data_IF_619884747780
#
_entry.id   IF_619884747780
#
_cell.length_a   1.000
_cell.length_b   1.000
_cell.length_c   1.000
_cell.angle_alpha   90.00
_cell.angle_beta   90.00
_cell.angle_gamma   90.00
#
_symmetry.space_group_name_H-M   'P 1'
#
loop_
_entity.id
_entity.type
_entity.pdbx_description
1 polymer ?
#
# COMPACT_ATOMS: atom_id res chain seq x y z
N UNK A 1 15.69 59.47 -0.29
CA UNK A 1 15.75 59.96 0.70
C UNK A 1 16.03 59.37 1.68
N UNK A 2 17.05 59.30 2.33
CA UNK A 2 17.44 59.11 3.73
C UNK A 2 17.14 57.63 4.45
N UNK A 3 18.17 56.66 4.80
CA UNK A 3 19.38 56.54 5.18
C UNK A 3 19.40 56.47 6.47
N UNK A 4 19.60 55.21 7.70
CA UNK A 4 20.16 55.43 8.63
C UNK A 4 20.13 54.15 9.41
N UNK A 5 20.23 53.14 10.17
CA UNK A 5 21.65 52.89 10.34
C UNK A 5 22.27 52.78 11.80
N UNK A 6 22.85 51.80 12.20
CA UNK A 6 23.44 51.88 13.47
C UNK A 6 23.22 50.58 14.32
N UNK A 7 24.27 49.28 14.37
CA UNK A 7 25.33 49.06 14.58
C UNK A 7 25.61 49.67 16.23
N UNK A 8 26.20 48.03 16.67
CA UNK A 8 27.26 47.86 17.76
C UNK A 8 26.31 47.85 19.49
N UNK A 9 27.13 46.87 20.00
CA UNK A 9 28.33 47.01 21.29
C UNK A 9 28.14 45.74 21.76
N UNK A 10 29.00 44.90 21.76
CA UNK A 10 30.03 44.38 22.24
C UNK A 10 30.21 44.20 24.20
N UNK A 11 29.89 43.07 24.62
CA UNK A 11 30.17 43.07 25.49
C UNK A 11 30.60 41.63 26.47
N UNK A 12 32.02 41.84 26.35
CA UNK A 12 33.43 41.04 27.15
C UNK A 12 32.80 40.83 28.77
N UNK A 13 33.08 39.92 29.51
CA UNK A 13 33.14 39.99 30.83
C UNK A 13 33.64 38.66 31.31
N UNK A 14 34.74 38.60 30.94
CA UNK A 14 36.12 37.55 32.15
C UNK A 14 35.74 37.70 33.07
N UNK A 15 36.43 36.55 33.94
CA UNK A 15 36.51 36.31 35.24
C UNK A 15 36.29 35.42 36.13
N UNK A 16 36.47 34.06 36.46
CA UNK A 16 37.68 33.12 36.86
C UNK A 16 37.57 32.68 37.72
N UNK A 17 37.73 31.69 38.50
CA UNK A 17 38.44 30.95 39.68
C UNK A 17 37.20 30.17 39.84
N UNK A 18 38.01 29.06 40.71
CA UNK A 18 38.93 28.19 41.26
C UNK A 18 38.13 26.67 41.46
N UNK A 19 38.92 25.33 41.58
CA UNK A 19 38.74 24.40 41.67
C UNK A 19 39.47 24.26 43.44
N UNK A 20 38.70 23.33 44.31
CA UNK A 20 39.21 22.14 44.74
C UNK A 20 38.72 21.07 45.14
N UNK A 21 38.60 19.76 44.27
CA UNK A 21 39.36 19.02 45.24
C UNK A 21 39.19 17.45 45.72
N UNK A 22 38.83 16.56 45.32
CA UNK A 22 38.74 15.94 46.79
C UNK A 22 38.00 14.38 45.89
N UNK A 23 38.89 12.81 45.30
CA UNK A 23 39.64 11.87 45.54
C UNK A 23 38.65 10.79 46.35
N UNK A 24 38.30 9.86 45.81
CA UNK A 24 38.43 8.46 45.17
C UNK A 24 37.38 7.81 45.68
N UNK A 25 37.34 6.70 44.91
CA UNK A 25 37.72 5.46 44.78
C UNK A 25 37.15 4.01 44.25
N UNK A 26 37.52 3.46 43.12
CA UNK A 26 36.95 1.88 42.75
C UNK A 26 37.12 1.37 43.89
N UNK A 27 36.74 -0.02 43.91
CA UNK A 27 37.49 -1.34 44.16
C UNK A 27 36.91 -1.84 43.00
N UNK A 28 37.41 -2.87 42.37
CA UNK A 28 37.94 -3.97 41.67
C UNK A 28 37.35 -5.07 42.18
N UNK A 29 36.91 -5.77 41.76
CA UNK A 29 36.85 -7.77 41.63
C UNK A 29 36.95 -8.46 42.94
N UNK A 30 35.56 -9.76 42.61
CA UNK A 30 36.12 -11.00 42.74
C UNK A 30 34.87 -11.56 42.76
N UNK A 31 35.53 -12.86 41.47
CA UNK A 31 35.69 -14.59 41.97
C UNK A 31 34.15 -14.99 42.06
N UNK A 32 34.22 -15.49 40.77
CA UNK A 32 33.58 -17.21 40.83
C UNK A 32 32.94 -17.80 41.68
N UNK A 33 32.40 -18.54 42.22
CA UNK A 33 32.01 -19.94 42.91
C UNK A 33 31.05 -20.89 42.28
N UNK A 34 32.01 -21.73 41.83
CA UNK A 34 31.24 -23.21 40.84
C UNK A 34 30.40 -23.69 42.01
N UNK A 35 29.52 -24.28 42.44
CA UNK A 35 28.90 -25.33 43.16
C UNK A 35 27.87 -26.48 41.90
N UNK A 36 28.18 -27.14 41.74
CA UNK A 36 27.43 -28.61 41.48
C UNK A 36 27.35 -29.23 42.59
N UNK A 37 26.54 -30.20 42.63
CA UNK A 37 25.73 -31.10 42.95
C UNK A 37 25.73 -32.16 42.36
N UNK A 38 26.47 -33.36 42.59
CA UNK A 38 26.98 -34.83 42.19
C UNK A 38 25.01 -35.88 42.84
N UNK A 39 24.90 -36.20 42.20
CA UNK A 39 24.23 -37.63 42.10
C UNK A 39 22.92 -37.97 42.70
N UNK A 40 22.28 -38.97 41.88
CA UNK A 40 21.59 -40.16 41.86
C UNK A 40 20.64 -40.43 41.24
N UNK A 41 21.14 -41.80 40.37
CA UNK A 41 20.14 -42.50 40.02
C UNK A 41 19.30 -43.49 40.55
N UNK A 42 18.09 -43.92 41.19
CA UNK A 42 18.08 -45.38 40.56
C UNK A 42 17.22 -45.85 39.70
N UNK A 43 17.69 -46.98 38.78
CA UNK A 43 17.54 -48.12 37.84
C UNK A 43 16.06 -48.57 38.35
N UNK A 44 15.39 -49.16 37.63
CA UNK A 44 14.60 -49.47 37.29
C UNK A 44 13.37 -49.98 36.09
N UNK A 45 13.69 -51.03 35.35
CA UNK A 45 12.89 -51.87 34.48
C UNK A 45 12.01 -51.43 33.00
N UNK A 46 12.53 -51.69 32.33
CA UNK A 46 11.57 -51.97 30.71
C UNK A 46 10.62 -53.27 31.39
N UNK A 47 9.04 -52.80 30.02
CA UNK A 47 9.05 -54.03 29.33
C UNK A 47 8.57 -53.49 27.93
N UNK A 48 9.44 -53.94 26.74
CA UNK A 48 8.38 -54.55 25.75
C UNK A 48 7.85 -55.16 25.83
N UNK A 49 6.48 -55.17 25.11
CA UNK A 49 6.52 -55.54 23.59
C UNK A 49 5.37 -55.13 23.14
N UNK A 50 5.88 -55.29 21.36
CA UNK A 50 4.52 -55.34 20.51
C UNK A 50 4.78 -54.46 19.23
N UNK A 51 4.91 -55.01 18.84
CA UNK A 51 5.44 -53.89 16.97
C UNK A 51 3.91 -54.53 16.55
N UNK A 52 4.00 -52.96 15.28
CA UNK A 52 2.46 -53.33 14.44
C UNK A 52 2.92 -52.31 13.65
N UNK A 53 3.31 -53.31 12.16
CA UNK A 53 3.66 -52.41 11.32
C UNK A 53 2.58 -51.56 10.95
N UNK A 54 3.17 -50.64 10.65
CA UNK A 54 1.80 -49.43 9.27
C UNK A 54 1.80 -50.21 8.08
N UNK A 55 0.98 -51.00 7.48
CA UNK A 55 0.68 -51.15 6.23
C UNK A 55 0.96 -50.08 4.95
N UNK A 56 2.21 -50.53 3.60
CA UNK A 56 2.13 -49.79 2.49
C UNK A 56 1.03 -49.36 2.07
N UNK A 57 0.88 -48.08 1.38
CA UNK A 57 0.48 -47.71 0.77
C UNK A 57 0.26 -47.93 -0.94
N UNK A 58 -0.55 -48.69 -1.49
CA UNK A 58 0.27 -49.06 -3.27
C UNK A 58 0.85 -48.04 -4.07
N UNK A 59 1.61 -48.04 -4.66
CA UNK A 59 2.31 -47.12 -5.58
C UNK A 59 1.44 -46.91 -6.65
N UNK A 60 0.72 -46.04 -7.59
CA UNK A 60 0.43 -46.20 -8.50
C UNK A 60 1.31 -46.40 -9.88
N UNK A 61 0.46 -47.45 -10.93
CA UNK A 61 1.37 -48.15 -12.11
C UNK A 61 1.67 -47.01 -12.76
N UNK A 62 2.45 -46.40 -13.95
CA UNK A 62 2.23 -46.16 -15.05
C UNK A 62 1.37 -46.24 -16.10
N UNK A 63 0.72 -45.16 -16.44
CA UNK A 63 -0.23 -46.02 -17.69
C UNK A 63 0.42 -45.72 -18.98
N UNK A 64 0.67 -46.90 -19.28
CA UNK A 64 0.99 -47.05 -20.95
C UNK A 64 0.41 -46.30 -21.86
N UNK A 65 0.97 -45.17 -23.08
CA UNK A 65 1.00 -45.13 -23.93
C UNK A 65 -0.37 -44.58 -24.94
N UNK A 66 -0.93 -43.42 -25.00
CA UNK A 66 -1.40 -43.75 -26.12
C UNK A 66 -0.93 -42.40 -27.06
N UNK A 67 -0.19 -42.79 -28.18
CA UNK A 67 0.56 -41.99 -29.25
C UNK A 67 -0.49 -41.18 -29.56
N UNK A 68 0.26 -39.64 -30.07
CA UNK A 68 -0.20 -38.64 -30.63
C UNK A 68 -0.79 -38.49 -32.34
N UNK A 69 -1.87 -38.37 -32.61
CA UNK A 69 -2.06 -38.55 -33.92
C UNK A 69 -1.83 -37.56 -35.25
N UNK A 70 -1.33 -37.92 -35.84
CA UNK A 70 -0.05 -36.51 -36.90
C UNK A 70 -1.09 -36.00 -37.27
N UNK A 71 -1.20 -34.67 -37.66
CA UNK A 71 -2.01 -33.26 -37.93
C UNK A 71 -1.34 -33.67 -39.73
N UNK A 72 -1.93 -33.26 -40.53
CA UNK A 72 -1.58 -33.06 -41.67
C UNK A 72 -0.81 -32.10 -42.07
N UNK A 73 0.90 -31.95 -42.70
CA UNK A 73 1.41 -30.36 -42.98
C UNK A 73 0.65 -29.95 -44.16
N UNK A 74 0.13 -28.96 -44.35
CA UNK A 74 -0.48 -28.09 -45.73
C UNK A 74 0.86 -27.81 -46.86
N UNK A 75 0.49 -28.28 -47.92
CA UNK A 75 1.20 -28.26 -49.46
C UNK A 75 1.56 -26.67 -49.72
N UNK A 76 2.82 -26.19 -50.07
CA UNK A 76 3.01 -25.20 -50.54
C UNK A 76 2.04 -24.60 -52.50
N UNK A 77 1.85 -23.92 -52.13
CA UNK A 77 1.11 -23.26 -53.15
C UNK A 77 2.11 -22.46 -54.32
N UNK A 78 2.47 -23.52 -55.07
CA UNK A 78 3.45 -22.69 -56.52
C UNK A 78 2.46 -21.54 -57.40
N UNK A 79 2.81 -20.30 -57.01
CA UNK A 79 2.26 -19.41 -58.86
C UNK A 79 1.60 -18.13 -57.97
N UNK A 80 2.17 -17.20 -57.86
CA UNK A 80 2.03 -16.04 -58.52
C UNK A 80 3.25 -15.28 -58.84
N UNK A 81 3.24 -14.60 -59.75
CA UNK A 81 4.56 -13.55 -60.91
C UNK A 81 4.13 -12.25 -60.23
N UNK A 82 5.52 -11.72 -60.03
CA UNK A 82 5.75 -10.32 -59.39
C UNK A 82 4.82 -9.46 -60.47
N UNK A 83 3.78 -8.26 -60.58
CA UNK A 83 3.71 -6.86 -60.93
C UNK A 83 4.08 -6.28 -60.31
N UNK A 84 4.82 -5.50 -61.02
CA UNK A 84 5.43 -3.86 -61.22
C UNK A 84 5.60 -2.63 -59.96
N UNK A 85 6.37 -2.39 -59.63
CA UNK A 85 7.06 -1.51 -58.77
C UNK A 85 6.24 0.03 -59.13
N UNK A 86 5.26 0.28 -58.34
CA UNK A 86 4.95 1.38 -58.06
C UNK A 86 5.32 2.59 -57.27
N UNK A 87 6.15 3.58 -57.29
CA UNK A 87 6.68 4.74 -56.25
C UNK A 87 5.45 5.20 -55.82
N UNK A 88 6.03 5.28 -54.13
CA UNK A 88 5.21 5.92 -53.00
C UNK A 88 5.42 7.52 -53.22
N UNK A 89 4.14 8.19 -53.71
CA UNK A 89 4.01 9.00 -53.32
C UNK A 89 3.51 9.21 -51.90
N UNK A 90 4.54 10.68 -51.33
CA UNK A 90 4.57 10.66 -49.65
C UNK A 90 3.10 10.62 -49.46
N UNK A 91 2.18 10.31 -48.70
CA UNK A 91 1.10 10.49 -48.04
C UNK A 91 1.52 11.66 -46.60
N UNK A 92 0.91 12.44 -46.29
CA UNK A 92 0.51 13.01 -45.23
C UNK A 92 0.47 12.27 -43.93
N UNK A 93 1.05 12.23 -43.12
CA UNK A 93 1.17 11.61 -41.55
C UNK A 93 0.03 12.16 -41.11
N UNK A 94 -1.00 11.10 -40.91
CA UNK A 94 -2.25 12.12 -40.21
C UNK A 94 -1.67 12.03 -38.54
N UNK A 95 -1.85 13.14 -38.30
CA UNK A 95 -1.66 13.55 -37.22
C UNK A 95 -2.42 12.52 -36.16
N UNK A 96 -2.17 11.88 -35.00
CA UNK A 96 -3.07 11.05 -34.18
C UNK A 96 -4.23 12.11 -33.65
N UNK A 97 -5.32 12.45 -34.39
CA UNK A 97 -6.18 12.95 -33.47
C UNK A 97 -6.45 12.06 -31.70
N UNK A 98 -6.20 12.39 -31.04
CA UNK A 98 -6.40 12.20 -29.69
C UNK A 98 -7.71 12.48 -29.27
N UNK A 99 -8.38 10.76 -28.98
CA UNK A 99 -9.77 10.88 -28.78
C UNK A 99 -9.97 11.34 -27.52
N UNK A 100 -10.94 12.94 -27.93
CA UNK A 100 -11.00 13.61 -26.69
C UNK A 100 -11.58 13.05 -25.28
N UNK A 101 -10.21 13.66 -24.78
CA UNK A 101 -10.35 13.39 -22.67
C UNK A 101 -11.28 14.26 -22.66
N UNK A 102 -12.05 13.57 -21.97
CA UNK A 102 -13.09 13.70 -21.16
C UNK A 102 -12.11 15.17 -20.07
N UNK A 103 -12.96 16.51 -20.64
CA UNK A 103 -12.55 17.64 -20.00
C UNK A 103 -13.17 17.64 -18.63
N UNK A 104 -13.68 16.70 -17.89
CA UNK A 104 -13.94 16.59 -16.54
C UNK A 104 -12.74 16.89 -15.58
N UNK A 105 -12.81 18.29 -15.00
CA UNK A 105 -11.84 18.36 -14.05
C UNK A 105 -12.24 18.25 -12.75
N UNK A 106 -11.67 17.75 -11.68
CA UNK A 106 -11.98 17.48 -10.18
C UNK A 106 -12.43 18.80 -9.48
N UNK A 107 -13.52 19.08 -8.64
CA UNK A 107 -13.65 19.95 -7.49
C UNK A 107 -12.74 20.01 -7.18
N UNK A 108 -12.28 21.35 -6.20
CA UNK A 108 -11.45 21.76 -5.18
C UNK A 108 -11.09 20.95 -4.33
N UNK A 109 -10.42 19.77 -4.16
CA UNK A 109 -9.90 19.29 -3.61
C UNK A 109 -9.44 19.36 -2.48
N UNK A 110 -9.16 19.21 -0.83
CA UNK A 110 -8.20 19.24 0.18
C UNK A 110 -6.83 18.37 -0.13
N UNK A 111 -5.67 19.44 0.69
CA UNK A 111 -4.63 18.12 0.34
C UNK A 111 -4.42 17.49 1.48
N UNK A 112 -4.88 15.98 1.16
CA UNK A 112 -4.47 14.93 2.13
C UNK A 112 -4.63 13.87 1.33
N UNK A 113 -3.81 12.76 2.32
CA UNK A 113 -3.71 11.35 1.92
C UNK A 113 -4.93 10.75 2.98
N UNK A 114 -5.50 9.92 1.95
CA UNK A 114 -6.62 8.69 2.48
C UNK A 114 -6.28 6.99 2.48
N UNK A 115 -5.84 6.73 3.46
CA UNK A 115 -5.52 5.30 3.43
C UNK A 115 -6.61 4.44 3.68
N UNK A 116 -7.47 4.09 2.54
CA UNK A 116 -8.48 3.50 2.83
C UNK A 116 -8.64 1.81 3.31
N UNK A 117 -9.80 1.80 3.54
CA UNK A 117 -9.59 0.54 4.83
C UNK A 117 -10.16 -0.30 3.56
N UNK A 118 -9.37 -1.27 2.88
CA UNK A 118 -10.03 -2.19 2.09
C UNK A 118 -9.75 -3.48 2.41
N UNK A 119 -9.48 -3.82 4.12
CA UNK A 119 -9.11 -4.85 4.70
C UNK A 119 -7.87 -5.61 4.43
N UNK A 120 -7.70 -6.82 4.11
CA UNK A 120 -6.22 -6.92 3.43
C UNK A 120 -6.22 -6.38 1.92
N UNK A 121 -4.73 -6.14 2.34
CA UNK A 121 -4.64 -4.97 1.27
C UNK A 121 -4.68 -3.63 0.98
N UNK A 122 -4.03 -2.71 -0.02
CA UNK A 122 -3.64 -1.57 -0.33
C UNK A 122 -4.47 -0.71 -1.25
N UNK A 123 -4.58 0.63 -0.40
CA UNK A 123 -5.31 1.12 -1.44
C UNK A 123 -5.15 2.64 -0.77
N UNK A 124 -4.69 3.86 -1.76
CA UNK A 124 -4.22 5.18 -0.91
C UNK A 124 -4.57 5.89 -2.22
N UNK A 125 -5.25 6.97 -1.34
CA UNK A 125 -5.50 8.24 -2.26
C UNK A 125 -5.10 9.28 -1.77
N UNK A 126 -4.00 10.38 -3.05
CA UNK A 126 -3.93 11.40 -2.70
C UNK A 126 -4.24 12.50 -3.23
N UNK A 127 -4.70 13.57 -2.53
CA UNK A 127 -5.23 14.92 -3.32
C UNK A 127 -4.84 16.23 -2.96
N UNK A 128 -4.47 16.95 -4.09
CA UNK A 128 -4.23 17.87 -3.99
C UNK A 128 -4.58 19.32 -4.67
N UNK A 129 -5.10 20.35 -4.69
CA UNK A 129 -6.19 21.06 -5.55
C UNK A 129 -6.93 20.38 -6.11
N UNK A 130 -6.67 20.23 -7.77
CA UNK A 130 -7.68 19.54 -8.47
C UNK A 130 -7.12 18.28 -8.64
N UNK A 131 -5.66 17.59 -8.22
CA UNK A 131 -4.81 17.09 -8.61
C UNK A 131 -5.49 15.12 -7.91
N UNK A 132 -5.83 14.35 -8.48
CA UNK A 132 -5.93 12.94 -7.51
C UNK A 132 -5.23 11.68 -8.22
N UNK A 133 -4.25 11.30 -7.19
CA UNK A 133 -3.47 9.99 -7.26
C UNK A 133 -4.00 8.93 -6.78
N UNK A 134 -4.33 7.85 -7.08
CA UNK A 134 -4.73 6.69 -6.60
C UNK A 134 -3.60 5.47 -6.69
N UNK A 135 -2.95 5.18 -5.60
CA UNK A 135 -2.15 3.97 -5.53
C UNK A 135 -2.88 2.58 -4.69
N UNK A 136 -2.29 1.61 -5.59
CA UNK A 136 -3.24 0.90 -5.63
C UNK A 136 -4.60 0.94 -5.32
N UNK A 137 -5.57 -0.30 -5.35
CA UNK A 137 -6.90 -0.11 -5.44
C UNK A 137 -7.70 -1.17 -4.23
N UNK A 138 -6.95 -2.43 -3.42
CA UNK A 138 -7.43 -3.21 -2.68
C UNK A 138 -7.81 -4.22 -3.16
N UNK A 139 -8.39 -5.11 -2.50
CA UNK A 139 -9.10 -6.41 -3.52
C UNK A 139 -10.30 -6.43 -3.94
N UNK A 140 -10.73 -7.32 -4.86
CA UNK A 140 -12.08 -7.17 -5.86
C UNK A 140 -13.42 -6.78 -4.96
N UNK A 141 -13.35 -7.27 -3.50
CA UNK A 141 -14.27 -7.43 -2.64
C UNK A 141 -14.84 -5.54 -2.58
N UNK A 142 -13.64 -5.01 -1.73
CA UNK A 142 -13.46 -3.46 -1.63
C UNK A 142 -13.56 -2.72 -2.77
N UNK A 143 -13.34 -3.10 -4.19
CA UNK A 143 -13.33 -2.52 -5.18
C UNK A 143 -14.40 -0.92 -4.95
N UNK A 144 -16.29 -1.71 -5.09
CA UNK A 144 -17.31 -0.66 -4.65
C UNK A 144 -17.09 0.19 -3.97
N UNK A 145 -16.49 0.10 -2.88
CA UNK A 145 -15.81 1.01 -1.59
C UNK A 145 -14.80 1.93 -2.27
N UNK A 146 -14.20 1.24 -3.01
CA UNK A 146 -13.11 2.28 -3.69
C UNK A 146 -13.61 3.62 -4.22
N UNK A 147 -14.56 3.01 -5.15
CA UNK A 147 -15.17 3.78 -6.64
C UNK A 147 -15.73 4.54 -5.78
N UNK A 148 -16.65 4.32 -4.53
CA UNK A 148 -17.78 4.96 -3.93
C UNK A 148 -17.16 6.14 -3.18
N UNK A 149 -15.80 6.05 -2.38
CA UNK A 149 -15.25 6.54 -1.48
C UNK A 149 -15.04 7.92 -2.75
N UNK A 150 -14.35 7.54 -3.40
CA UNK A 150 -13.63 8.44 -4.58
C UNK A 150 -14.73 9.53 -5.02
N UNK A 151 -15.64 8.77 -5.42
CA UNK A 151 -17.00 9.59 -5.83
C UNK A 151 -17.78 10.76 -4.77
N UNK A 152 -17.84 10.21 -3.50
CA UNK A 152 -18.08 11.23 -1.99
C UNK A 152 -17.33 12.15 -2.30
N UNK A 153 -15.99 12.39 -2.52
CA UNK A 153 -15.13 13.40 -2.75
C UNK A 153 -15.25 14.51 -4.19
N UNK A 154 -15.86 13.91 -4.77
CA UNK A 154 -16.60 14.41 -6.60
C UNK A 154 -15.32 13.84 -7.47
N UNK A 155 -14.48 13.25 -7.12
CA UNK A 155 -13.59 13.04 -7.72
C UNK A 155 -14.08 12.28 -9.50
N UNK A 156 -13.64 12.86 -10.36
CA UNK A 156 -14.33 12.72 -11.67
C UNK A 156 -13.06 12.07 -12.36
N UNK A 157 -11.58 12.20 -12.03
CA UNK A 157 -10.86 12.03 -13.00
C UNK A 157 -9.30 11.99 -11.89
N UNK A 158 -8.79 10.78 -12.37
CA UNK A 158 -7.46 10.42 -11.72
C UNK A 158 -6.28 10.59 -12.46
N UNK A 159 -5.66 11.31 -12.18
CA UNK A 159 -4.55 12.48 -13.27
C UNK A 159 -3.15 11.06 -13.50
N UNK A 160 -3.43 10.21 -12.31
CA UNK A 160 -2.49 9.36 -12.26
C UNK A 160 -2.97 7.87 -11.33
N UNK A 161 -2.62 6.82 -11.92
CA UNK A 161 -3.07 5.61 -11.02
C UNK A 161 -1.76 4.61 -10.77
N UNK A 162 -1.30 4.11 -9.81
CA UNK A 162 0.06 3.49 -9.55
C UNK A 162 -0.64 2.18 -9.23
N UNK A 163 0.19 0.81 -9.50
CA UNK A 163 -0.14 -0.46 -9.00
C UNK A 163 1.68 -0.17 -9.04
N UNK A 164 1.52 -0.61 -7.11
CA UNK A 164 3.06 -1.05 -6.83
C UNK A 164 3.64 -2.17 -7.41
N UNK A 165 2.51 -3.14 -7.72
CA UNK A 165 2.74 -4.42 -7.91
C UNK A 165 1.56 -5.14 -8.36
N UNK A 166 1.65 -6.75 -9.17
CA UNK A 166 0.24 -6.50 -8.95
C UNK A 166 -0.49 -7.93 -8.45
N UNK A 167 -0.39 -8.41 -7.36
CA UNK A 167 -1.20 -9.05 -6.33
C UNK A 167 -2.60 -8.46 -6.46
N UNK A 168 -3.01 -9.45 -6.59
CA UNK A 168 -5.02 -9.38 -6.01
C UNK A 168 -5.60 -8.15 -5.54
N UNK A 169 -4.63 -8.17 -4.11
CA UNK A 169 -5.48 -7.11 -3.37
C UNK A 169 -4.55 -6.00 -2.96
N UNK A 170 -3.85 -5.50 -4.30
CA UNK A 170 -3.46 -4.18 -4.92
C UNK A 170 -4.61 -4.11 -5.72
N UNK A 171 -4.77 -4.78 -6.90
CA UNK A 171 -5.19 -4.10 -8.33
C UNK A 171 -5.96 -4.66 -8.52
N UNK A 172 -6.67 -5.11 -7.85
CA UNK A 172 -8.33 -5.65 -7.86
C UNK A 172 -9.31 -4.37 -8.17
N UNK A 173 -8.75 -3.38 -7.04
CA UNK A 173 -10.04 -2.50 -7.02
C UNK A 173 -9.76 -1.22 -8.23
N UNK A 174 -8.39 -1.15 -8.55
CA UNK A 174 -8.18 -0.73 -9.37
C UNK A 174 -9.04 -0.64 -10.98
N UNK A 175 -8.86 -2.18 -11.14
CA UNK A 175 -10.29 -1.98 -12.40
C UNK A 175 -11.24 -1.60 -12.47
N UNK A 176 -12.10 -1.52 -10.91
CA UNK A 176 -13.09 -0.61 -10.84
C UNK A 176 -12.81 0.76 -11.08
N UNK A 177 -11.81 1.26 -10.44
CA UNK A 177 -11.49 2.84 -10.58
C UNK A 177 -11.47 2.98 -11.88
N UNK A 178 -10.76 2.31 -12.88
CA UNK A 178 -10.65 2.59 -14.31
C UNK A 178 -11.56 2.25 -15.02
N UNK A 179 -12.53 1.65 -14.86
CA UNK A 179 -13.89 2.03 -14.87
C UNK A 179 -14.93 2.87 -14.97
N UNK A 180 -14.73 3.57 -13.61
CA UNK A 180 -15.60 4.33 -13.15
C UNK A 180 -15.22 5.41 -13.27
N UNK A 181 -13.85 6.11 -13.28
CA UNK A 181 -13.08 7.24 -13.61
C UNK A 181 -12.64 7.62 -14.94
N UNK A 182 -12.51 8.79 -15.45
CA UNK A 182 -11.28 9.29 -16.16
C UNK A 182 -9.79 9.06 -16.05
N UNK A 183 -9.06 8.25 -16.43
CA UNK A 183 -7.69 8.39 -15.96
C UNK A 183 -6.46 8.65 -17.13
N UNK A 184 -5.99 9.67 -16.27
CA UNK A 184 -4.37 10.21 -17.81
C UNK A 184 -3.61 9.14 -18.00
N UNK A 185 -3.07 8.15 -16.65
CA UNK A 185 -1.59 7.73 -17.32
C UNK A 185 -1.90 6.75 -16.02
N UNK A 186 -1.23 5.14 -16.03
CA UNK A 186 -1.20 4.25 -15.55
C UNK A 186 0.34 4.02 -15.41
N UNK A 187 0.93 4.28 -14.04
CA UNK A 187 2.48 3.38 -13.57
C UNK A 187 2.46 2.29 -13.11
N UNK A 188 2.88 1.04 -13.43
CA UNK A 188 3.08 -0.28 -12.84
C UNK A 188 4.55 -0.55 -13.06
N UNK A 189 5.25 -1.95 -12.24
CA UNK A 189 6.00 -2.35 -12.58
C UNK A 189 6.61 -3.29 -13.76
N UNK A 190 8.00 -3.36 -14.57
CA UNK A 190 8.41 -3.71 -15.39
C UNK A 190 7.96 -4.87 -15.52
N UNK A 191 7.28 -5.97 -15.33
CA UNK A 191 7.20 -7.34 -15.44
C UNK A 191 5.63 -7.60 -15.74
N UNK A 192 5.74 -8.86 -16.59
CA UNK A 192 4.09 -9.32 -16.68
C UNK A 192 3.54 -10.09 -16.03
N UNK A 193 2.48 -10.13 -15.11
CA UNK A 193 1.96 -10.65 -14.44
C UNK A 193 1.07 -11.95 -15.01
N UNK A 194 0.93 -13.24 -13.98
CA UNK A 194 0.16 -14.23 -14.61
C UNK A 194 -1.00 -14.70 -14.46
N UNK A 195 -1.25 -13.89 -13.36
CA UNK A 195 -2.59 -13.62 -12.82
C UNK A 195 -3.77 -13.42 -13.33
N UNK A 196 -5.28 -13.94 -13.32
CA UNK A 196 -6.76 -13.67 -13.88
C UNK A 196 -6.41 -12.02 -13.35
N UNK A 197 -6.22 -11.43 -12.09
CA UNK A 197 -6.61 -10.12 -11.96
C UNK A 197 -5.84 -9.27 -13.01
N UNK A 198 -4.33 -9.76 -13.14
CA UNK A 198 -3.27 -8.51 -13.81
C UNK A 198 -4.01 -8.44 -15.15
N UNK A 199 -4.35 -9.95 -15.85
CA UNK A 199 -4.89 -10.32 -17.34
C UNK A 199 -6.25 -9.06 -17.17
N UNK A 200 -7.54 -8.88 -15.85
CA UNK A 200 -8.24 -8.01 -16.17
C UNK A 200 -7.51 -6.74 -16.08
N UNK A 201 -6.84 -6.10 -14.90
CA UNK A 201 -6.32 -5.12 -15.09
C UNK A 201 -5.67 -4.43 -16.24
N UNK A 202 -5.04 -5.36 -17.22
CA UNK A 202 -4.44 -4.84 -18.26
C UNK A 202 -5.05 -4.97 -19.65
N UNK A 203 -6.68 -5.70 -20.03
CA UNK A 203 -7.57 -5.35 -20.43
C UNK A 203 -8.19 -4.32 -20.11
N UNK A 204 -8.67 -3.92 -18.99
CA UNK A 204 -9.39 -2.51 -18.59
C UNK A 204 -8.26 -1.21 -19.00
N UNK A 205 -7.31 -1.43 -19.19
CA UNK A 205 -6.31 -0.05 -19.52
C UNK A 205 -6.34 -0.31 -21.02
N UNK A 206 -6.44 -1.29 -21.77
CA UNK A 206 -6.35 -1.57 -22.93
C UNK A 206 -7.66 -1.00 -23.81
N UNK A 207 -9.00 -0.96 -22.97
CA UNK A 207 -10.24 -0.78 -23.12
C UNK A 207 -10.57 0.06 -23.12
N UNK A 208 -10.17 0.88 -22.20
CA UNK A 208 -10.02 2.38 -21.66
C UNK A 208 -9.16 3.53 -22.56
N UNK A 209 -8.36 2.85 -23.43
CA UNK A 209 -7.05 3.61 -23.83
C UNK A 209 -6.10 4.53 -22.71
N UNK A 210 -6.23 3.92 -21.53
CA UNK A 210 -5.15 4.44 -21.21
C UNK A 210 -3.62 4.02 -21.33
N UNK A 211 -2.84 5.59 -21.20
CA UNK A 211 -1.51 5.11 -21.45
C UNK A 211 -0.88 4.31 -20.18
N UNK A 212 -0.71 3.18 -20.16
CA UNK A 212 0.45 2.47 -19.17
C UNK A 212 2.01 2.70 -19.45
N UNK A 213 2.55 3.33 -18.17
CA UNK A 213 3.80 3.23 -18.07
C UNK A 213 4.60 2.42 -17.59
N UNK A 214 5.50 1.84 -18.06
CA UNK A 214 6.70 1.20 -17.47
C UNK A 214 7.14 2.04 -16.29
N UNK A 215 7.00 2.08 -15.14
CA UNK A 215 8.08 3.03 -14.15
C UNK A 215 9.46 2.61 -14.12
N UNK A 216 10.05 3.77 -14.46
CA UNK A 216 11.94 4.07 -14.58
C UNK A 216 11.96 4.50 -12.85
N UNK A 217 13.34 4.12 -12.40
CA UNK A 217 13.76 4.91 -11.47
C UNK A 217 14.34 6.89 -11.93
N UNK A 218 13.65 7.23 -10.86
CA UNK A 218 13.98 8.80 -11.38
C UNK A 218 12.45 9.63 -11.40
N UNK A 219 12.19 8.43 -12.48
CA UNK A 219 10.48 9.19 -13.17
C UNK A 219 9.32 10.04 -12.02
N UNK A 220 9.04 11.12 -12.52
CA UNK A 220 8.36 12.09 -11.76
C UNK A 220 7.12 12.50 -12.63
N UNK A 221 5.39 12.38 -11.79
CA UNK A 221 4.63 13.10 -11.77
C UNK A 221 4.54 13.96 -10.95
N UNK A 222 3.76 15.37 -11.30
CA UNK A 222 3.88 16.53 -10.35
C UNK A 222 2.74 17.56 -10.67
N UNK A 223 1.70 17.36 -9.83
CA UNK A 223 0.67 18.60 -10.63
C UNK A 223 0.12 18.90 -9.05
N UNK A 224 -0.51 20.28 -8.99
CA UNK A 224 -0.89 20.95 -8.34
C UNK A 224 -0.87 20.48 -6.29
N UNK A 225 0.74 20.62 -6.31
CA UNK A 225 1.30 20.30 -5.23
C UNK A 225 1.26 18.93 -4.82
N UNK A 226 0.78 18.07 -5.83
CA UNK A 226 1.20 16.65 -5.43
C UNK A 226 2.59 16.27 -6.35
N UNK A 227 3.51 15.65 -5.96
CA UNK A 227 4.71 15.16 -6.82
C UNK A 227 4.93 13.70 -6.22
N UNK A 228 4.67 12.75 -7.24
CA UNK A 228 5.13 11.00 -7.06
C UNK A 228 6.22 10.57 -8.15
N UNK A 229 7.26 10.66 -7.21
CA UNK A 229 8.48 10.18 -7.81
C UNK A 229 9.05 8.66 -7.53
N UNK A 230 9.66 8.28 -8.40
CA UNK A 230 9.95 6.59 -8.49
C UNK A 230 11.08 6.19 -7.85
N UNK A 231 11.55 6.11 -6.56
CA UNK A 231 12.84 6.01 -6.14
C UNK A 231 13.75 4.61 -6.70
N UNK A 232 12.64 3.60 -6.83
CA UNK A 232 12.99 2.44 -7.43
C UNK A 232 12.25 1.77 -8.14
N UNK A 233 12.32 1.28 -8.91
CA UNK A 233 11.58 0.63 -10.16
C UNK A 233 11.59 -0.78 -10.10
N UNK A 234 10.81 -1.82 -10.71
CA UNK A 234 10.80 -3.81 -9.97
C UNK A 234 11.97 -4.18 -11.01
N UNK A 235 13.16 -3.69 -10.68
CA UNK A 235 14.32 -4.85 -10.98
C UNK A 235 14.28 -5.78 -9.77
N UNK A 236 14.07 -7.44 -10.74
CA UNK A 236 14.57 -8.32 -10.17
C UNK A 236 15.68 -8.39 -9.13
N UNK A 237 15.59 -8.01 -8.29
CA UNK A 237 17.18 -7.89 -6.80
C UNK A 237 17.27 -9.48 -7.36
N UNK A 238 17.97 -10.33 -7.80
CA UNK A 238 18.61 -11.64 -7.42
C UNK A 238 19.26 -11.38 -6.25
N UNK A 239 18.47 -12.42 -5.25
CA UNK A 239 19.54 -12.77 -3.55
C UNK A 239 20.49 -13.34 -4.37
N UNK A 240 22.27 -12.96 -4.02
CA UNK A 240 23.12 -13.76 -3.83
C UNK A 240 22.84 -13.76 -2.07
N UNK A 241 22.92 -15.06 -2.21
CA UNK A 241 22.68 -15.42 -0.79
C UNK A 241 23.60 -14.80 0.59
N UNK A 242 22.79 -14.02 0.67
CA UNK A 242 23.91 -13.51 2.45
C UNK A 242 22.83 -14.45 3.64
N UNK A 243 23.92 -15.24 3.78
CA UNK A 243 23.24 -16.57 4.98
C UNK A 243 23.32 -16.05 6.29
N UNK A 244 22.42 -15.23 6.51
CA UNK A 244 21.79 -14.79 8.18
C UNK A 244 20.61 -14.60 8.00
N UNK A 245 19.91 -15.42 8.34
CA UNK A 245 18.10 -14.94 8.39
C UNK A 245 17.50 -16.50 7.68
N UNK A 246 16.81 -16.05 8.74
CA UNK A 246 15.19 -17.59 8.07
C UNK A 246 14.64 -16.93 6.62
N UNK A 247 14.70 -16.94 5.61
CA UNK A 247 14.20 -16.55 4.82
C UNK A 247 12.59 -17.03 4.20
N UNK A 248 12.24 -15.45 3.98
CA UNK A 248 10.78 -16.10 3.67
C UNK A 248 10.39 -16.91 2.70
N UNK A 249 9.57 -18.16 2.55
CA UNK A 249 9.41 -18.97 1.60
C UNK A 249 8.61 -18.34 0.14
N UNK A 250 8.29 -16.95 0.63
CA UNK A 250 7.81 -15.80 -0.08
C UNK A 250 8.37 -15.03 -1.03
N UNK A 251 9.90 -14.64 -0.59
CA UNK A 251 10.60 -14.07 -1.06
C UNK A 251 12.15 -14.99 -2.03
N UNK A 252 11.28 -16.26 -2.66
CA UNK A 252 11.84 -17.28 -3.68
C UNK A 252 11.57 -15.82 -4.82
N UNK A 253 12.41 -15.04 -4.92
CA UNK A 253 13.06 -14.46 -5.84
C UNK A 253 12.47 -12.85 -6.34
N UNK A 254 11.75 -12.42 -6.33
CA UNK A 254 11.36 -10.81 -7.32
C UNK A 254 10.57 -10.30 -6.17
N UNK A 255 11.32 -9.40 -5.18
CA UNK A 255 10.40 -8.04 -4.94
C UNK A 255 10.41 -7.21 -6.18
N UNK A 256 9.52 -6.91 -6.62
CA UNK A 256 8.84 -6.13 -7.98
C UNK A 256 8.03 -5.04 -7.43
N UNK A 257 7.67 -5.01 -5.93
CA UNK A 257 7.31 -3.56 -5.47
C UNK A 257 8.12 -2.47 -6.29
N UNK A 258 7.19 -1.74 -6.56
CA UNK A 258 7.90 0.03 -6.57
C UNK A 258 8.24 0.45 -5.18
N UNK A 259 9.29 1.14 -5.34
CA UNK A 259 9.74 2.23 -4.16
C UNK A 259 9.02 3.78 -4.77
N UNK A 260 8.34 4.01 -4.08
CA UNK A 260 8.01 5.76 -4.00
C UNK A 260 7.58 6.64 -3.03
N UNK A 261 8.04 7.78 -3.67
CA UNK A 261 7.49 9.43 -2.54
C UNK A 261 6.85 10.30 -3.28
N UNK A 262 5.53 10.35 -2.49
CA UNK A 262 4.81 11.05 -3.03
C UNK A 262 5.07 11.81 -1.60
N UNK A 263 5.19 13.90 -2.67
CA UNK A 263 4.94 14.60 -1.77
C UNK A 263 3.80 15.62 -2.13
N UNK A 264 3.29 16.09 -0.93
CA UNK A 264 1.96 16.63 -1.01
C UNK A 264 2.54 18.24 -0.12
N UNK A 265 2.79 19.03 -0.78
CA UNK A 265 2.78 20.23 -0.69
C UNK A 265 4.62 20.06 -0.13
N UNK A 266 4.71 19.86 1.23
CA UNK A 266 5.74 19.81 2.11
C UNK A 266 5.82 18.52 2.65
N UNK A 267 5.13 18.16 2.95
CA UNK A 267 4.84 16.45 3.21
C UNK A 267 5.30 15.22 2.26
N UNK A 268 6.48 14.68 2.62
CA UNK A 268 6.86 13.81 2.59
C UNK A 268 6.35 12.22 2.99
N UNK A 269 5.86 11.82 1.97
CA UNK A 269 4.81 10.30 2.15
C UNK A 269 6.10 9.14 1.46
N UNK A 270 6.57 7.73 2.11
CA UNK A 270 6.75 6.65 1.60
C UNK A 270 5.79 5.61 1.31
N UNK A 271 6.13 4.94 0.04
CA UNK A 271 5.21 4.24 0.01
C UNK A 271 6.08 3.04 -0.86
N UNK A 272 5.95 1.42 -0.60
CA UNK A 272 6.92 0.59 -1.11
C UNK A 272 6.06 -0.66 -1.30
N UNK A 273 4.76 -0.79 -1.34
CA UNK A 273 3.60 -2.15 -1.56
C UNK A 273 4.61 -3.08 -0.59
N UNK A 274 4.49 -4.27 -1.06
CA UNK A 274 4.74 -5.42 -0.56
C UNK A 274 6.52 -5.62 -0.38
N UNK A 275 7.16 -4.39 -0.27
CA UNK A 275 9.06 -4.74 -0.21
C UNK A 275 8.81 -5.55 1.23
N UNK A 276 10.33 -6.86 0.42
CA UNK A 276 10.92 -7.24 1.72
C UNK A 276 12.04 -6.77 2.09
N UNK A 277 12.37 -7.43 3.19
CA UNK A 277 14.01 -6.73 3.81
C UNK A 277 14.70 -6.59 3.08
N UNK A 278 14.88 -7.54 1.94
CA UNK A 278 15.87 -7.67 0.98
C UNK A 278 16.09 -6.45 -0.06
N UNK A 279 15.27 -5.72 -0.39
CA UNK A 279 14.55 -4.87 -1.36
C UNK A 279 14.94 -3.36 -0.31
N UNK A 280 14.32 -3.43 0.77
CA UNK A 280 14.70 -2.18 2.00
C UNK A 280 15.84 -1.59 2.12
N UNK A 281 17.14 -3.20 2.24
CA UNK A 281 18.54 -3.06 2.90
C UNK A 281 19.39 -2.65 1.36
N UNK A 282 18.56 -2.66 0.06
CA UNK A 282 19.22 -2.17 -1.00
C UNK A 282 18.72 -1.05 -1.31
N UNK A 283 17.97 0.17 -1.03
CA UNK A 283 17.72 0.77 -1.00
C UNK A 283 18.18 1.66 -0.01
N UNK A 284 18.53 1.50 0.98
CA UNK A 284 18.82 1.67 1.96
C UNK A 284 20.78 2.49 1.53
N UNK A 285 21.31 1.49 1.33
CA UNK A 285 22.15 0.53 0.88
C UNK A 285 22.87 2.15 -0.67
N UNK A 286 21.28 2.09 -1.65
CA UNK A 286 21.84 3.07 -2.68
C UNK A 286 22.00 4.39 -1.95
N UNK A 287 21.26 4.80 -0.81
CA UNK A 287 21.14 6.52 -0.06
C UNK A 287 19.92 6.89 -0.64
N UNK A 288 18.96 5.80 -1.80
CA UNK A 288 17.64 6.72 -1.97
C UNK A 288 16.87 7.16 -1.39
N UNK A 289 16.66 7.01 -0.05
CA UNK A 289 15.88 7.45 0.88
C UNK A 289 16.05 8.37 1.70
N UNK A 290 14.96 9.64 1.87
CA UNK A 290 15.32 10.82 3.09
C UNK A 290 14.82 10.56 4.24
N UNK A 291 14.30 11.44 4.99
CA UNK A 291 13.63 11.48 5.64
C UNK A 291 11.98 11.13 5.13
N UNK A 292 11.06 11.16 5.37
CA UNK A 292 9.47 10.89 5.72
C UNK A 292 8.49 11.11 6.56
N UNK A 293 7.35 12.42 6.36
CA UNK A 293 6.85 12.43 7.28
C UNK A 293 5.88 10.76 7.81
N UNK A 294 5.41 10.96 6.83
CA UNK A 294 4.01 9.47 6.55
C UNK A 294 4.97 8.07 6.05
N UNK A 295 5.08 7.04 6.58
CA UNK A 295 5.27 6.06 6.18
C UNK A 295 4.27 5.07 5.94
N UNK A 296 3.54 4.64 5.02
CA UNK A 296 2.37 3.62 4.35
C UNK A 296 3.43 2.15 4.78
N UNK A 297 3.46 1.14 5.71
CA UNK A 297 3.78 0.20 6.52
C UNK A 297 3.86 -0.84 5.23
N UNK A 298 5.04 -1.38 5.06
CA UNK A 298 4.89 -2.34 3.67
C UNK A 298 4.35 -3.87 4.23
N UNK A 299 3.83 -4.50 3.58
CA UNK A 299 3.79 -5.65 2.76
C UNK A 299 2.44 -6.09 4.56
N UNK A 300 1.74 -4.71 4.69
CA UNK A 300 0.51 -5.34 5.64
C UNK A 300 0.88 -5.34 7.12
N UNK A 301 2.03 -5.00 7.26
CA UNK A 301 3.06 -5.11 8.63
C UNK A 301 3.37 -6.53 8.74
N UNK A 302 4.00 -7.51 7.40
CA UNK A 302 4.53 -8.39 7.64
C UNK A 302 5.85 -8.49 8.55
N UNK A 303 6.03 -10.04 9.32
CA UNK A 303 7.60 -9.77 9.55
C UNK A 303 8.63 -9.52 9.56
N UNK A 304 8.77 -9.56 7.98
CA UNK A 304 9.69 -10.12 7.19
C UNK A 304 10.14 -8.53 6.17
N UNK A 305 9.46 -7.38 6.57
CA UNK A 305 9.47 -6.15 6.03
C UNK A 305 9.34 -5.25 7.06
N UNK A 306 9.42 -3.90 6.81
CA UNK A 306 9.60 -3.02 7.49
C UNK A 306 11.13 -3.27 8.67
N UNK A 307 11.90 -3.24 7.86
CA UNK A 307 13.63 -3.65 8.87
C UNK A 307 13.58 -2.23 9.66
N UNK A 308 14.90 -2.45 10.53
CA UNK A 308 15.27 -1.75 11.42
C UNK A 308 16.00 0.11 10.74
N UNK A 309 16.64 -0.97 9.40
CA UNK A 309 18.00 -0.46 8.56
C UNK A 309 16.64 0.71 7.72
N UNK A 310 15.61 0.61 7.32
CA UNK A 310 14.45 1.27 6.27
C UNK A 310 14.58 2.26 7.78
N UNK A 311 13.55 1.62 8.73
CA UNK A 311 13.00 2.89 9.88
C UNK A 311 13.65 4.03 10.42
N UNK A 312 15.32 3.49 10.61
CA UNK A 312 16.20 4.38 10.32
C UNK A 312 16.88 5.34 9.63
N UNK A 313 16.55 4.76 8.42
CA UNK A 313 17.09 5.95 7.12
C UNK A 313 15.68 7.00 7.09
N UNK A 314 14.19 6.31 7.22
CA UNK A 314 13.15 7.07 6.95
C UNK A 314 12.94 7.71 7.97
N UNK A 315 13.22 7.65 9.10
CA UNK A 315 12.71 7.92 10.84
C UNK A 315 10.99 8.74 10.38
N UNK A 316 10.33 7.65 9.98
CA UNK A 316 8.62 8.19 9.84
C UNK A 316 8.21 8.81 11.00
N UNK A 317 7.57 10.05 11.22
CA UNK A 317 6.50 10.58 12.07
C UNK A 317 5.47 9.84 12.43
N UNK A 318 4.92 9.81 11.32
CA UNK A 318 3.13 8.26 11.09
C UNK A 318 3.59 7.21 10.24
N UNK A 319 3.23 5.97 11.04
CA UNK A 319 3.02 4.76 10.38
C UNK A 319 1.42 4.40 9.91
N UNK A 320 1.42 4.19 9.01
CA UNK A 320 0.12 3.29 8.46
C UNK A 320 -0.06 2.16 8.50
N UNK A 321 -0.66 0.92 8.99
CA UNK A 321 -0.79 0.21 8.55
C UNK A 321 -2.14 -0.48 7.42
N UNK A 322 -1.59 -0.42 7.01
CA UNK A 322 -3.19 -1.33 5.52
C UNK A 322 -3.60 -2.54 5.92
N UNK A 323 -4.19 -3.17 6.60
CA UNK A 323 -4.44 -4.32 6.88
C UNK A 323 -6.09 -4.82 7.34
N UNK A 324 -6.24 -5.49 7.34
CA UNK A 324 -7.67 -6.51 7.49
C UNK A 324 -7.67 -7.92 8.09
N UNK A 325 -8.98 -8.30 8.05
CA UNK A 325 -8.73 -9.88 8.57
C UNK A 325 -7.95 -11.08 7.95
N UNK A 326 -7.02 -11.58 8.13
CA UNK A 326 -6.29 -12.58 7.53
C UNK A 326 -5.78 -13.62 8.54
N UNK A 327 -5.43 -14.53 7.75
CA UNK A 327 -4.88 -15.79 8.18
C UNK A 327 -3.27 -15.63 8.07
N UNK A 328 -2.93 -14.86 7.97
CA UNK A 328 -1.12 -14.33 8.02
C UNK A 328 -0.40 -14.38 9.21
N UNK A 329 -1.19 -13.19 9.84
CA UNK A 329 -0.83 -12.87 11.20
C UNK A 329 -0.29 -11.05 11.08
N UNK A 330 -0.35 -10.86 9.91
CA UNK A 330 -0.82 -9.11 9.75
C UNK A 330 -2.10 -8.46 10.39
N UNK A 331 -0.83 -7.51 11.08
CA UNK A 331 0.82 -7.30 11.17
C UNK A 331 1.14 -7.87 12.43
N UNK A 332 2.73 -8.35 11.76
CA UNK A 332 3.23 -9.14 12.92
C UNK A 332 3.46 -8.42 14.35
N UNK A 333 3.97 -8.79 15.20
CA UNK A 333 4.40 -8.40 16.44
C UNK A 333 5.66 -7.73 16.58
N UNK A 334 6.62 -8.75 15.55
CA UNK A 334 7.94 -8.07 15.26
C UNK A 334 7.71 -6.69 14.68
N UNK A 335 6.97 -6.37 13.50
CA UNK A 335 6.75 -5.16 12.66
C UNK A 335 6.31 -4.19 13.52
N UNK A 336 5.30 -4.07 14.86
CA UNK A 336 4.86 -3.54 15.54
C UNK A 336 6.32 -3.23 16.35
N UNK A 337 6.87 -3.72 17.01
CA UNK A 337 7.75 -3.80 17.87
C UNK A 337 8.83 -2.53 17.43
N UNK A 338 9.34 -2.77 15.73
CA UNK A 338 10.12 -2.11 15.39
C UNK A 338 9.64 -0.80 14.91
N UNK A 339 8.36 -0.60 14.42
CA UNK A 339 7.80 1.02 14.26
C UNK A 339 7.92 1.41 15.60
N UNK A 340 7.43 1.14 16.98
CA UNK A 340 7.34 1.44 18.31
C UNK A 340 8.91 1.74 18.49
N UNK A 341 10.11 1.14 18.11
CA UNK A 341 11.51 1.49 18.51
C UNK A 341 11.71 2.71 17.61
N UNK A 342 11.26 2.63 16.43
CA UNK A 342 11.44 3.68 15.27
C UNK A 342 10.69 5.50 16.50
N UNK A 343 9.77 5.14 17.07
CA UNK A 343 9.39 6.61 17.58
C UNK A 343 7.67 6.73 16.63
N UNK A 344 7.83 6.31 16.00
CA UNK A 344 6.45 6.60 15.09
C UNK A 344 5.28 6.31 15.68
N UNK A 345 4.08 7.45 14.86
CA UNK A 345 3.25 7.55 15.59
C UNK A 345 2.29 6.25 15.00
N UNK A 346 1.66 5.23 15.38
CA UNK A 346 0.98 3.74 14.76
C UNK A 346 -0.46 3.87 14.39
N UNK A 347 -0.80 3.82 13.20
CA UNK A 347 -2.38 3.65 13.29
C UNK A 347 -2.30 2.64 12.19
N UNK A 348 -3.83 2.00 12.31
CA UNK A 348 -4.05 0.77 11.64
C UNK A 348 -5.70 0.69 10.84
N UNK A 349 -5.62 0.00 9.83
CA UNK A 349 -6.92 0.54 9.07
C UNK A 349 -7.78 -0.81 9.73
N UNK A 350 -7.66 -1.81 10.08
CA UNK A 350 -8.51 -2.67 10.46
C UNK A 350 -9.09 -2.36 11.94
N UNK A 351 -8.65 -1.37 12.77
CA UNK A 351 -9.14 -0.73 14.01
C UNK A 351 -9.94 -0.03 13.67
N UNK A 352 -9.47 1.18 12.79
CA UNK A 352 -9.91 2.75 13.27
C UNK A 352 -10.52 2.85 11.78
N UNK A 353 -10.67 1.83 11.03
CA UNK A 353 -11.46 2.19 9.78
C UNK A 353 -10.43 3.02 8.71
N UNK A 354 -10.77 3.55 7.52
CA UNK A 354 -10.41 4.46 6.33
C UNK A 354 -9.53 5.88 7.60
N UNK A 355 -8.45 5.96 7.45
CA UNK A 355 -7.62 6.86 8.19
C UNK A 355 -7.12 8.26 6.91
N UNK A 356 -7.74 9.52 7.61
CA UNK A 356 -7.00 10.66 6.88
C UNK A 356 -5.99 11.57 7.44
N UNK A 357 -5.39 11.77 6.60
CA UNK A 357 -4.65 12.68 7.19
C UNK A 357 -4.17 14.16 6.29
N UNK A 358 -4.94 15.05 6.35
CA UNK A 358 -4.67 16.12 6.57
C UNK A 358 -3.15 16.87 6.20
N UNK A 359 -3.36 17.81 4.92
CA UNK A 359 -2.03 18.75 4.89
C UNK A 359 -2.21 20.35 4.77
N UNK A 360 -1.34 20.75 5.66
CA UNK A 360 -1.42 22.19 5.79
C UNK A 360 -0.14 22.62 5.65
N UNK A 361 0.48 22.79 4.58
CA UNK A 361 1.76 23.24 4.16
C UNK A 361 3.07 22.20 4.62
N UNK A 362 3.44 22.05 5.82
CA UNK A 362 4.15 21.45 6.27
C UNK A 362 3.75 20.43 7.34
N UNK A 363 2.57 20.63 7.99
CA UNK A 363 1.69 20.11 8.84
C UNK A 363 0.95 18.66 8.53
N UNK A 364 0.99 18.10 9.12
CA UNK A 364 0.18 16.53 9.36
C UNK A 364 -0.56 16.45 9.85
N UNK A 365 -1.86 16.59 10.13
CA UNK A 365 -3.18 16.46 10.48
C UNK A 365 -4.10 15.39 10.63
N UNK A 366 -3.81 13.76 11.36
CA UNK A 366 -4.98 12.98 11.53
C UNK A 366 -6.18 12.97 12.03
N UNK A 367 -6.89 12.41 11.33
CA UNK A 367 -8.40 12.04 11.97
C UNK A 367 -9.04 11.66 12.95
N UNK A 368 -7.99 10.33 12.71
CA UNK A 368 -7.84 9.64 14.30
C UNK A 368 -6.46 10.07 15.16
N UNK A 369 -6.61 9.58 16.38
CA UNK A 369 -5.57 9.79 17.12
C UNK A 369 -4.63 8.29 17.05
N UNK A 370 -3.67 8.52 16.71
CA UNK A 370 -2.81 7.17 17.35
C UNK A 370 -2.84 6.13 18.00
N UNK A 371 -2.67 4.95 17.88
CA UNK A 371 -3.22 3.85 18.57
C UNK A 371 -2.60 4.04 20.01
N UNK A 372 -2.88 3.68 21.45
CA UNK A 372 -2.46 3.81 22.47
C UNK A 372 -1.94 1.93 22.71
N UNK A 373 -2.77 1.31 21.80
CA UNK A 373 -2.01 0.33 22.25
C UNK A 373 -2.35 -0.40 20.46
N UNK A 374 -1.00 -0.70 19.55
CA UNK A 374 -1.01 -0.94 18.42
C UNK A 374 -0.93 -2.58 17.97
N UNK A 375 -1.04 -3.28 19.54
CA UNK A 375 -0.99 -4.85 19.11
C UNK A 375 -2.45 -5.04 19.91
N UNK A 376 -3.11 -4.45 20.02
CA UNK A 376 -4.87 -4.85 20.07
C UNK A 376 -5.56 -5.62 18.77
N UNK A 377 -5.99 -6.94 19.20
CA UNK A 377 -6.36 -7.99 18.24
C UNK A 377 -7.51 -7.44 17.76
N UNK A 378 -8.37 -7.40 16.64
CA UNK A 378 -9.23 -7.10 16.03
C UNK A 378 -10.52 -8.32 17.05
N UNK A 379 -11.35 -7.36 17.40
CA UNK A 379 -11.99 -8.19 18.18
C UNK A 379 -13.30 -8.58 17.57
N UNK A 380 -13.08 -10.05 16.55
CA UNK A 380 -14.24 -10.29 16.06
C UNK A 380 -14.97 -9.94 16.28
N UNK A 381 -16.01 -8.49 15.50
CA UNK A 381 -17.48 -8.73 15.34
C UNK A 381 -18.39 -8.54 16.37
N UNK A 382 -18.40 -7.40 17.37
CA UNK A 382 -19.19 -7.19 18.72
C UNK A 382 -19.68 -6.00 17.69
N UNK A 383 -21.07 -5.89 17.57
CA UNK A 383 -21.95 -4.68 16.88
C UNK A 383 -21.34 -3.66 18.00
N UNK A 384 -20.34 -2.60 17.85
CA UNK A 384 -20.34 -1.25 18.55
C UNK A 384 -21.30 -0.49 17.85
N UNK A 385 -21.97 -0.46 18.49
CA UNK A 385 -23.15 1.24 18.26
C UNK A 385 -21.99 2.19 18.09
N UNK A 386 -22.04 2.50 16.45
CA UNK A 386 -21.27 3.49 16.38
C UNK A 386 -21.17 4.79 16.21
N UNK A 387 -20.98 5.76 17.37
CA UNK A 387 -21.66 6.90 17.79
C UNK A 387 -21.62 7.64 15.92
N UNK A 388 -22.28 8.46 15.38
CA UNK A 388 -22.26 8.77 14.13
C UNK A 388 -22.01 10.41 14.61
N UNK A 389 -21.10 11.16 13.67
CA UNK A 389 -20.77 12.70 13.69
C UNK A 389 -22.36 12.95 14.29
N UNK A 390 -22.71 14.11 14.83
CA UNK A 390 -23.63 14.69 14.91
C UNK A 390 -24.27 15.73 13.64
N UNK A 391 -23.29 15.83 12.54
CA UNK A 391 -23.37 16.39 11.28
C UNK A 391 -23.22 15.59 9.94
N UNK A 392 -23.59 14.50 9.99
CA UNK A 392 -23.45 13.60 9.33
C UNK A 392 -24.97 13.95 8.67
N UNK A 393 -25.10 13.88 7.33
CA UNK A 393 -26.24 14.11 6.68
C UNK A 393 -26.70 12.61 6.57
N UNK A 394 -26.16 11.37 5.59
CA UNK A 394 -25.91 10.23 5.00
C UNK A 394 -24.98 9.40 5.21
N UNK A 395 -25.50 8.05 5.53
CA UNK A 395 -24.21 7.17 5.85
C UNK A 395 -24.31 6.65 3.74
N UNK A 396 -23.30 6.46 3.25
CA UNK A 396 -23.07 6.05 2.10
C UNK A 396 -22.73 4.55 2.14
N UNK A 397 -23.50 3.63 1.30
CA UNK A 397 -22.73 2.36 1.16
C UNK A 397 -22.23 1.76 -0.10
N UNK A 398 -21.02 2.23 0.08
CA UNK A 398 -20.32 1.80 -1.85
C UNK A 398 -20.28 0.84 -2.15
N UNK A 399 -20.45 -0.73 -1.64
CA UNK A 399 -20.91 -1.97 -2.29
C UNK A 399 -22.44 -1.92 -2.85
N UNK A 400 -23.63 -1.49 -2.21
CA UNK A 400 -24.60 -1.24 -3.09
C UNK A 400 -25.05 -0.03 -3.64
N UNK A 401 -24.41 1.19 -3.57
CA UNK A 401 -24.51 2.29 -3.80
C UNK A 401 -25.65 2.86 -3.67
N UNK A 402 -26.04 2.70 -2.32
CA UNK A 402 -27.42 2.89 -1.33
C UNK A 402 -26.57 4.34 -0.27
N UNK A 403 -27.40 5.44 -0.07
CA UNK A 403 -27.21 6.53 0.70
C UNK A 403 -28.63 5.96 2.02
N UNK A 404 -28.19 6.66 3.01
CA UNK A 404 -29.09 6.09 4.54
C UNK A 404 -29.24 6.95 5.43
N UNK A 405 -30.14 7.33 5.90
CA UNK A 405 -29.57 8.44 6.82
C UNK A 405 -28.82 7.47 8.12
N UNK A 406 -28.23 8.24 8.81
CA UNK A 406 -27.04 7.88 9.67
C UNK A 406 -28.26 7.37 11.00
N UNK A 407 -28.97 6.95 11.48
CA UNK A 407 -29.76 6.23 12.38
C UNK A 407 -30.63 4.90 11.31
N UNK A 408 -30.40 4.85 10.62
CA UNK A 408 -30.79 3.86 9.14
C UNK A 408 -30.96 2.17 10.16
N UNK A 409 -31.81 1.50 10.46
CA UNK A 409 -31.42 -0.07 10.99
C UNK A 409 -30.86 -1.02 9.64
N UNK A 410 -30.94 -0.43 8.68
CA UNK A 410 -30.28 -1.28 7.53
C UNK A 410 -28.29 -0.99 7.26
N UNK A 411 -28.39 -0.19 8.21
CA UNK A 411 -26.86 0.48 8.65
C UNK A 411 -26.06 -0.48 8.83
N UNK A 412 -26.92 -0.99 10.20
CA UNK A 412 -26.28 -1.86 11.29
C UNK A 412 -25.97 -3.00 10.23
N UNK A 413 -26.59 -3.59 9.09
CA UNK A 413 -25.90 -4.74 8.40
C UNK A 413 -25.53 -4.62 7.17
N UNK A 414 -24.59 -3.66 7.13
CA UNK A 414 -23.33 -3.03 6.24
C UNK A 414 -22.11 -2.70 7.00
N UNK A 415 -21.32 -3.43 6.31
CA UNK A 415 -19.77 -4.41 6.94
C UNK A 415 -19.30 -2.47 6.76
N UNK A 416 -18.35 -2.04 8.09
CA UNK A 416 -18.20 -0.75 8.38
C UNK A 416 -17.44 -0.63 7.10
N UNK A 417 -16.87 -0.86 6.65
CA UNK A 417 -15.15 -0.91 5.64
C UNK A 417 -16.17 -0.22 4.05
N UNK A 418 -17.74 -0.55 4.09
CA UNK A 418 -18.60 -0.43 3.23
C UNK A 418 -19.13 1.28 3.24
N UNK A 419 -19.54 1.72 4.27
CA UNK A 419 -19.70 3.24 4.84
C UNK A 419 -18.82 3.65 4.62
N UNK A 420 -19.71 4.96 4.63
CA UNK A 420 -18.49 6.33 4.63
C UNK A 420 -19.60 7.36 5.29
N UNK A 421 -18.94 8.88 5.95
CA UNK A 421 -19.74 9.38 6.20
C UNK A 421 -20.23 10.76 4.94
N UNK A 422 -21.39 11.52 4.84
CA UNK A 422 -21.52 12.16 3.58
C UNK A 422 -22.41 13.33 4.24
N UNK A 423 -21.80 14.65 4.30
CA UNK A 423 -22.02 15.89 4.30
C UNK A 423 -23.03 16.61 3.52
N UNK A 424 -23.26 16.00 2.21
CA UNK A 424 -24.19 16.93 1.16
C UNK A 424 -25.31 16.71 1.47
N UNK A 425 -26.40 17.02 0.09
CA UNK A 425 -27.50 17.11 0.04
C UNK A 425 -27.84 15.49 -0.61
N UNK A 426 -29.50 15.26 -0.51
CA UNK A 426 -29.60 14.14 -1.75
C UNK A 426 -29.45 14.16 -2.61
N UNK A 427 -29.49 15.20 -3.58
CA UNK A 427 -29.44 15.32 -4.95
C UNK A 427 -27.69 15.40 -4.93
N UNK A 428 -26.90 16.08 -4.31
CA UNK A 428 -25.22 15.65 -4.44
C UNK A 428 -25.16 13.99 -4.28
N UNK A 429 -25.41 12.99 -3.45
CA UNK A 429 -25.57 11.88 -3.22
C UNK A 429 -25.79 11.25 -4.86
N UNK A 430 -27.28 11.14 -5.54
CA UNK A 430 -27.70 11.02 -6.58
C UNK A 430 -26.85 11.15 -7.76
N UNK A 431 -26.17 12.67 -7.73
CA UNK A 431 -25.73 12.99 -8.74
C UNK A 431 -24.10 11.98 -8.74
N UNK A 432 -23.49 11.57 -7.56
CA UNK A 432 -22.32 10.81 -7.49
C UNK A 432 -22.71 9.61 -7.85
N UNK A 433 -24.50 8.88 -8.17
CA UNK A 433 -24.63 7.79 -8.69
C UNK A 433 -25.54 6.53 -7.68
N UNK A 434 -25.62 6.99 -6.39
CA UNK A 434 -26.09 6.44 -5.02
C UNK A 434 -28.01 6.55 -5.19
N UNK A 435 -28.13 5.52 -4.85
CA UNK A 435 -29.76 5.80 -4.66
C UNK A 435 -30.27 5.69 -3.48
N UNK A 436 -31.52 6.25 -3.28
CA UNK A 436 -32.43 6.47 -1.24
C UNK A 436 -32.39 4.86 -0.84
N UNK A 437 -32.33 4.81 0.40
CA UNK A 437 -32.71 3.27 1.25
C UNK A 437 -33.86 3.57 0.98
N UNK A 438 -34.34 2.27 0.47
CA UNK A 438 -36.13 1.75 0.38
C UNK A 438 -36.52 1.79 1.52
N UNK A 439 -35.54 1.83 2.96
CA UNK A 439 -36.10 1.42 4.69
C UNK A 439 -36.18 3.43 5.07
N UNK A 440 -35.08 3.87 4.79
CA UNK A 440 -35.40 4.92 5.57
C UNK A 440 -35.54 6.00 5.29
N UNK A 441 -35.13 6.40 3.77
CA UNK A 441 -35.59 7.20 2.79
C UNK A 441 -37.12 6.96 1.87
N UNK A 442 -37.40 6.15 2.25
CA UNK A 442 -39.23 5.52 1.21
C UNK A 442 -38.83 5.44 -0.36
N UNK A 443 -40.04 5.00 -0.84
CA UNK A 443 -40.04 5.16 -1.89
C UNK A 443 -40.44 6.42 -2.20
N UNK A 444 -40.48 7.25 -3.16
CA UNK A 444 -40.81 8.54 -3.30
C UNK A 444 -41.07 8.33 -4.88
#
# INVERSE_FOLDING_TARGET
MVLAGLLLMFGLGLFGGEKPGGQSGFPTQNETQHVTPTGSEPTGDTPTPGGTTPAEEPTPTPNEGKKPTEEPTPTPDEGRKPTEQLTPTDPATPTPTVAGKSNTENPQLATAVYCLDVGEGSSTLFCSGTTAVLIDGGDAKTSAYVVGFLKSLGIQRLQLVVATHYDSDHISGLVGALSAFSVDEVWGPAYEGTTKTYRSFAEMIGKREVSWVLAEDGQTFAADGCTVTVLASSVPVRMTGDSDGEVDPSETGEDTSLAIRVTLDNVSILVMGDSGAARERALVKKGALGQYDIFLVNHHGSRYSNTPELLNAAQPKYAVISVGDNDYGHPAKECIDRLQESGAMIFRTDLQGTITMSVEGSEVHPDKAALADPYEAVKGGSEQQVEHPEDVSYILNGNSMVYHLPDCASVAGVMRRNWFYFYGTAEEAEALGYRPCGNCLGKH
#
